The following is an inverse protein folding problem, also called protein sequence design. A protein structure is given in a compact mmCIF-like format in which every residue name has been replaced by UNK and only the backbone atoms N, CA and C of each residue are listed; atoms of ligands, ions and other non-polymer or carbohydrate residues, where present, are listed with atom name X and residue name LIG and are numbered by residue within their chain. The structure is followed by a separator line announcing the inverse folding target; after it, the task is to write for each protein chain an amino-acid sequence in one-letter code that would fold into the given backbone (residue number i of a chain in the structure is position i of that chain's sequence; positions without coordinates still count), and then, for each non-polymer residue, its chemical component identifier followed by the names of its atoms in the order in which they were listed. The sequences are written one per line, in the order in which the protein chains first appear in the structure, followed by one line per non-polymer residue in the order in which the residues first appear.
data_IF_016975129599
#
_entry.id   IF_016975129599
#
_cell.length_a   1.000
_cell.length_b   1.000
_cell.length_c   1.000
_cell.angle_alpha   90.00
_cell.angle_beta   90.00
_cell.angle_gamma   90.00
#
_symmetry.space_group_name_H-M   'P 1'
#
loop_
_entity.id
_entity.type
_entity.pdbx_description
1 polymer ?
#
# COMPACT_ATOMS: atom_id res chain seq x y z
N UNK A 1 -0.37 0.17 -1.48
CA UNK A 1 0.13 -1.16 -2.36
C UNK A 1 -0.78 -1.57 -3.29
N UNK A 2 -0.01 -1.45 -4.30
CA UNK A 2 -0.41 -2.18 -5.53
C UNK A 2 0.01 -3.71 -6.01
N UNK A 3 -0.67 -4.54 -6.21
CA UNK A 3 -0.33 -5.99 -6.02
C UNK A 3 -1.11 -7.27 -7.19
N UNK A 4 -0.41 -8.06 -7.93
CA UNK A 4 -1.77 -8.97 -8.61
C UNK A 4 -2.32 -9.90 -7.27
N UNK A 5 -3.72 -9.87 -6.74
CA UNK A 5 -4.70 -10.47 -5.85
C UNK A 5 -5.05 -10.09 -5.07
N UNK A 6 -4.79 -8.62 -4.77
CA UNK A 6 -5.14 -7.88 -3.72
C UNK A 6 -6.77 -7.63 -4.08
N UNK A 7 -8.13 -7.32 -3.47
CA UNK A 7 -9.23 -6.86 -3.45
C UNK A 7 -8.72 -5.76 -3.43
N UNK A 8 -8.87 -4.69 -4.36
CA UNK A 8 -8.31 -3.19 -4.70
C UNK A 8 -9.67 -2.38 -3.56
N UNK A 9 -10.87 -2.59 -2.55
CA UNK A 9 -11.06 -2.29 -1.59
C UNK A 9 -10.89 -2.25 -0.59
N UNK A 10 -10.31 -2.91 0.32
CA UNK A 10 -9.76 -2.79 1.47
C UNK A 10 -7.84 -1.95 1.44
N UNK A 11 -7.68 -1.77 0.58
CA UNK A 11 -6.54 -1.01 0.27
C UNK A 11 -6.32 0.73 0.63
N UNK A 12 -5.63 1.13 0.97
CA UNK A 12 -5.81 2.72 1.31
C UNK A 12 -5.95 3.49 -0.52
N UNK A 13 -6.84 3.18 -1.43
CA UNK A 13 -7.07 4.26 -2.78
C UNK A 13 -5.90 5.09 -2.40
N UNK A 14 -5.15 4.92 -3.83
CA UNK A 14 -4.42 6.11 -4.47
C UNK A 14 -4.54 7.26 -3.95
N UNK A 15 -5.05 7.94 -2.73
CA UNK A 15 -5.15 8.88 -2.46
C UNK A 15 -4.69 9.28 -1.14
N UNK A 16 -3.64 8.62 -0.69
CA UNK A 16 -2.78 8.26 0.17
C UNK A 16 -3.40 8.28 1.75
N UNK A 17 -5.00 7.43 1.74
CA UNK A 17 -5.47 7.26 2.88
C UNK A 17 -5.74 8.01 4.06
N UNK A 18 -6.07 9.59 3.38
CA UNK A 18 -6.56 10.46 3.83
C UNK A 18 -5.49 11.12 5.32
N UNK A 19 -4.36 10.62 5.23
CA UNK A 19 -2.89 10.98 5.53
C UNK A 19 -2.57 12.80 5.29
N UNK A 20 -2.32 13.23 6.31
CA UNK A 20 -2.48 14.85 6.27
C UNK A 20 -1.18 15.06 7.49
N UNK A 21 -0.55 16.57 6.64
CA UNK A 21 0.67 16.83 7.72
C UNK A 21 0.52 16.88 9.67
N UNK A 22 1.40 16.27 9.68
CA UNK A 22 1.69 15.99 11.42
C UNK A 22 0.41 14.56 11.21
N UNK A 23 -0.26 14.07 10.87
CA UNK A 23 -0.78 12.88 11.27
C UNK A 23 -0.33 11.49 10.85
N UNK A 24 -0.74 10.48 11.77
CA UNK A 24 0.08 8.79 11.49
C UNK A 24 -1.06 7.91 11.49
N UNK A 25 -1.19 7.33 10.46
CA UNK A 25 -2.48 6.09 10.63
C UNK A 25 -1.60 4.72 10.54
N UNK A 26 -2.25 3.86 11.05
CA UNK A 26 -1.67 2.12 10.64
C UNK A 26 -3.06 1.43 9.96
N UNK A 27 -2.48 0.97 9.07
CA UNK A 27 -3.22 0.23 7.99
C UNK A 27 -2.87 -1.22 8.28
N UNK A 28 -3.85 -2.23 8.93
CA UNK A 28 -3.47 -3.85 9.19
C UNK A 28 -4.09 -4.31 7.85
N UNK A 29 -3.31 -5.03 6.95
CA UNK A 29 -3.23 -6.33 5.84
C UNK A 29 -2.71 -6.64 6.11
N UNK A 30 -3.58 -7.78 5.91
CA UNK A 30 -3.77 -9.47 4.96
C UNK A 30 -2.75 -9.49 4.08
N UNK A 31 -1.55 -10.07 3.58
CA UNK A 31 -1.23 -10.27 2.41
C UNK A 31 -1.39 -11.93 2.01
N UNK A 32 -2.05 -12.24 0.96
CA UNK A 32 -1.41 -13.65 -0.02
C UNK A 32 -0.29 -13.83 -0.38
N UNK A 33 0.05 -15.11 -0.31
CA UNK A 33 1.38 -15.27 -1.19
C UNK A 33 1.10 -14.59 -2.35
N UNK A 34 2.19 -13.92 -2.92
CA UNK A 34 1.79 -13.43 -4.48
C UNK A 34 3.24 -12.18 -3.85
N UNK A 35 3.42 -11.62 -5.24
CA UNK A 35 4.22 -10.31 -5.62
C UNK A 35 3.69 -9.13 -5.17
N UNK A 36 3.75 -7.69 -4.42
CA UNK A 36 3.51 -6.93 -3.96
C UNK A 36 4.72 -5.74 -4.53
N UNK A 37 3.35 -4.28 -4.71
CA UNK A 37 4.82 -2.70 -4.82
C UNK A 37 4.10 -2.36 -3.41
N UNK A 38 4.99 -1.86 -2.82
CA UNK A 38 5.04 -0.94 -1.28
C UNK A 38 5.10 0.70 -2.30
N UNK A 39 4.45 1.38 -2.53
CA UNK A 39 4.53 2.72 -3.44
C UNK A 39 4.26 4.21 -2.39
N UNK A 40 4.04 4.53 -2.17
CA UNK A 40 4.01 6.16 -1.67
C UNK A 40 3.17 6.87 -2.86
N UNK A 41 1.90 7.32 -2.68
CA UNK A 41 1.09 8.26 -3.38
C UNK A 41 1.65 9.34 -3.36
N UNK A 42 2.29 10.11 -1.94
CA UNK A 42 2.01 11.44 -1.92
C UNK A 42 3.29 11.92 -2.25
N UNK A 43 4.58 11.30 -2.17
CA UNK A 43 5.50 11.56 -2.69
C UNK A 43 6.25 10.40 -3.32
N UNK A 44 6.62 10.72 -4.66
CA UNK A 44 7.51 9.88 -5.48
C UNK A 44 8.94 9.37 -4.94
N UNK A 45 8.01 8.05 -4.40
CA UNK A 45 9.72 7.03 -3.56
C UNK A 45 9.72 6.08 -4.70
N UNK A 46 10.50 5.44 -5.14
CA UNK A 46 10.88 4.16 -5.64
C UNK A 46 10.37 3.22 -5.31
N UNK A 47 9.71 2.43 -5.99
CA UNK A 47 8.70 1.48 -5.88
C UNK A 47 9.64 0.75 -5.24
N UNK A 48 9.02 -0.28 -3.96
CA UNK A 48 9.61 -1.33 -3.47
C UNK A 48 9.06 -2.75 -3.83
N UNK A 49 9.74 -3.48 -4.24
CA UNK A 49 8.72 -4.89 -4.43
C UNK A 49 8.99 -5.73 -2.84
N UNK A 50 7.65 -6.27 -2.87
CA UNK A 50 7.79 -7.37 -1.53
C UNK A 50 7.13 -8.68 -1.97
N UNK A 51 7.71 -10.03 -1.50
CA UNK A 51 7.51 -10.97 -2.43
C UNK A 51 6.78 -11.42 -0.87
N UNK A 52 5.83 -12.35 -1.03
CA UNK A 52 5.38 -12.88 0.50
C UNK A 52 4.94 -14.50 -0.18
N UNK A 53 5.64 -15.37 0.49
CA UNK A 53 5.64 -16.84 0.83
C UNK A 53 4.71 -17.14 1.63
#
# INVERSE_FOLDING_TARGET
MRGEGTNEGSLPKVSGGNLTQGKTSRYEVTLTPGNYVFSCPLNPTPDYPVVVQ
#
